data_IF_351746373570
#
_entry.id   IF_351746373570
#
_cell.length_a   1.000
_cell.length_b   1.000
_cell.length_c   1.000
_cell.angle_alpha   90.00
_cell.angle_beta   90.00
_cell.angle_gamma   90.00
#
_symmetry.space_group_name_H-M   'P 1'
#
loop_
_entity.id
_entity.type
_entity.pdbx_description
1 polymer ?
#
# COMPACT_ATOMS: atom_id res chain seq x y z
N UNK A 1 4.69 11.39 -24.30
CA UNK A 1 6.01 11.17 -23.37
C UNK A 1 6.93 10.24 -24.57
N UNK A 2 8.09 11.11 -25.25
CA UNK A 2 9.01 10.00 -25.95
C UNK A 2 10.25 10.26 -25.43
N UNK A 3 10.52 11.15 -24.50
CA UNK A 3 12.02 11.47 -24.32
C UNK A 3 12.11 10.71 -22.58
N UNK A 4 13.57 10.49 -22.19
CA UNK A 4 13.46 10.46 -20.92
C UNK A 4 13.69 11.78 -19.48
N UNK A 5 13.79 13.08 -20.21
CA UNK A 5 13.65 13.60 -19.41
C UNK A 5 12.01 13.64 -18.95
N UNK A 6 11.00 13.95 -19.87
CA UNK A 6 10.03 13.73 -19.48
C UNK A 6 9.57 12.91 -18.56
N UNK A 7 10.15 11.51 -18.88
CA UNK A 7 9.31 10.60 -17.98
C UNK A 7 10.05 10.52 -16.73
N UNK A 8 11.60 11.14 -15.99
CA UNK A 8 11.77 11.50 -14.93
C UNK A 8 11.23 12.15 -14.60
N UNK A 9 11.06 13.13 -15.23
CA UNK A 9 10.42 14.60 -14.60
C UNK A 9 9.30 14.07 -13.72
N UNK A 10 8.59 13.53 -14.97
CA UNK A 10 6.99 12.55 -14.16
C UNK A 10 7.05 11.57 -12.57
N UNK A 11 7.93 10.95 -13.19
CA UNK A 11 7.84 10.09 -12.08
C UNK A 11 8.85 10.90 -10.80
N UNK A 12 9.55 11.78 -10.66
CA UNK A 12 10.14 12.40 -9.88
C UNK A 12 8.81 13.73 -9.28
N UNK A 13 7.47 13.47 -9.93
CA UNK A 13 6.33 14.65 -9.76
C UNK A 13 5.92 13.86 -8.10
N UNK A 14 6.10 12.43 -8.05
CA UNK A 14 5.15 11.51 -7.07
C UNK A 14 6.00 12.23 -6.05
N UNK A 15 5.18 11.62 -4.69
CA UNK A 15 5.29 11.70 -3.01
C UNK A 15 6.85 10.95 -3.24
N UNK A 16 7.73 11.57 -2.17
CA UNK A 16 8.71 11.10 -1.67
C UNK A 16 9.93 10.44 -2.30
N UNK A 17 10.00 10.90 -3.83
CA UNK A 17 10.95 10.63 -5.02
C UNK A 17 11.86 11.03 -4.80
N UNK A 18 12.92 9.80 -5.62
CA UNK A 18 14.06 10.23 -5.69
C UNK A 18 14.90 9.40 -6.77
N UNK A 19 15.84 10.21 -7.76
CA UNK A 19 16.61 9.25 -8.79
C UNK A 19 17.85 9.23 -8.30
N UNK A 20 18.19 7.50 -9.12
CA UNK A 20 19.55 6.85 -8.32
C UNK A 20 19.73 6.33 -10.28
N UNK A 21 20.77 6.03 -10.13
CA UNK A 21 21.83 5.46 -11.47
C UNK A 21 22.67 4.33 -10.61
N UNK A 22 22.30 3.09 -10.25
CA UNK A 22 23.05 2.60 -9.23
C UNK A 22 24.06 1.44 -9.95
N UNK A 23 23.73 1.47 -11.39
CA UNK A 23 24.51 0.55 -12.25
C UNK A 23 25.76 1.23 -12.68
N UNK A 24 26.88 0.66 -13.58
CA UNK A 24 27.86 1.39 -14.00
C UNK A 24 27.39 1.84 -14.78
N UNK A 25 26.52 1.25 -15.93
CA UNK A 25 25.95 1.47 -17.06
C UNK A 25 25.16 2.31 -16.93
N UNK A 26 25.29 3.74 -17.18
CA UNK A 26 24.71 5.11 -17.53
C UNK A 26 23.15 5.18 -18.03
N UNK A 27 23.33 3.98 -18.75
CA UNK A 27 21.91 4.18 -19.54
C UNK A 27 20.87 3.72 -18.33
N UNK A 28 21.14 3.12 -17.42
CA UNK A 28 19.81 2.71 -16.77
C UNK A 28 19.79 4.21 -15.88
N UNK A 29 18.41 4.57 -15.56
CA UNK A 29 18.26 5.74 -14.65
C UNK A 29 16.62 5.00 -13.92
N UNK A 30 16.73 5.09 -12.68
CA UNK A 30 15.56 4.30 -11.79
C UNK A 30 15.02 5.59 -11.09
N UNK A 31 13.66 5.61 -10.92
CA UNK A 31 13.02 6.61 -9.76
C UNK A 31 12.07 5.61 -8.85
N UNK A 32 12.76 5.75 -7.54
CA UNK A 32 12.54 5.16 -6.17
C UNK A 32 11.82 5.92 -5.13
N UNK A 33 11.08 5.11 -4.32
CA UNK A 33 10.71 6.02 -3.38
C UNK A 33 11.52 6.02 -1.95
N UNK A 34 11.53 7.33 -1.52
CA UNK A 34 12.57 7.55 0.35
C UNK A 34 12.23 6.15 1.22
N UNK A 35 12.57 5.88 1.74
CA UNK A 35 12.26 5.05 3.00
C UNK A 35 12.52 3.41 2.59
N UNK A 36 12.04 2.99 1.61
CA UNK A 36 11.74 1.51 1.00
C UNK A 36 12.44 1.32 -0.11
N UNK A 37 13.53 2.30 -0.52
CA UNK A 37 13.99 2.62 -1.31
C UNK A 37 13.65 1.30 -2.84
N UNK A 38 12.17 0.97 -2.63
CA UNK A 38 11.88 0.29 -3.93
C UNK A 38 12.01 1.37 -5.03
N UNK A 39 12.21 0.84 -6.33
CA UNK A 39 12.34 1.14 -7.91
C UNK A 39 10.58 0.75 -8.18
N UNK A 40 10.24 1.86 -8.68
CA UNK A 40 8.59 2.01 -9.53
C UNK A 40 9.08 2.02 -11.34
N UNK A 41 10.19 2.63 -11.16
CA UNK A 41 10.07 3.64 -12.52
C UNK A 41 11.73 3.37 -12.93
N UNK A 42 11.58 2.22 -14.32
CA UNK A 42 13.20 2.11 -14.60
C UNK A 42 13.48 2.91 -15.65
N UNK A 43 14.37 3.31 -16.45
CA UNK A 43 13.94 4.06 -18.08
C UNK A 43 15.81 3.54 -18.69
N UNK A 44 15.76 3.20 -19.77
CA UNK A 44 16.54 2.96 -20.66
C UNK A 44 16.64 3.03 -21.83
N UNK A 45 17.94 3.21 -22.78
CA UNK A 45 17.58 3.08 -23.73
C UNK A 45 17.60 1.91 -24.99
N UNK A 46 17.52 1.22 -25.67
CA UNK A 46 17.19 0.18 -26.13
C UNK A 46 16.76 0.17 -27.73
N UNK A 47 17.29 0.09 -28.80
CA UNK A 47 17.34 -0.05 -30.12
C UNK A 47 16.63 1.56 -30.64
N UNK A 48 17.41 2.26 -30.68
CA UNK A 48 16.72 3.79 -31.11
C UNK A 48 15.78 4.34 -29.66
N UNK A 49 14.76 3.51 -29.20
CA UNK A 49 13.86 4.11 -27.93
C UNK A 49 14.41 4.02 -26.60
N UNK A 50 13.47 5.37 -25.91
CA UNK A 50 13.35 5.05 -24.45
C UNK A 50 12.65 3.78 -24.01
N UNK A 51 12.85 2.90 -23.50
CA UNK A 51 12.34 1.68 -22.41
C UNK A 51 11.78 2.85 -21.51
N UNK A 52 10.54 1.51 -20.43
CA UNK A 52 10.25 1.79 -19.49
C UNK A 52 9.94 0.44 -18.77
N UNK A 53 10.71 0.48 -17.79
CA UNK A 53 10.23 -0.91 -16.74
C UNK A 53 9.44 -0.19 -15.84
N UNK A 54 7.95 -0.32 -15.78
CA UNK A 54 7.18 -0.46 -14.92
C UNK A 54 6.49 -1.75 -14.16
N UNK A 55 6.33 -1.62 -12.56
CA UNK A 55 5.36 -2.58 -12.13
C UNK A 55 3.53 -2.37 -12.14
N UNK A 56 3.10 -3.57 -12.52
CA UNK A 56 1.91 -3.84 -12.66
C UNK A 56 1.48 -5.39 -11.69
N UNK A 57 0.13 -5.20 -11.80
CA UNK A 57 -1.01 -6.32 -10.91
C UNK A 57 -0.82 -7.00 -12.08
N UNK A 58 -1.32 -8.63 -11.33
CA UNK A 58 -1.41 -9.46 -12.94
C UNK A 58 -2.82 -8.94 -13.71
N UNK A 59 -3.90 -8.45 -13.58
CA UNK A 59 -4.89 -7.83 -14.13
C UNK A 59 -4.28 -6.91 -14.86
N UNK A 60 -3.78 -5.77 -14.91
CA UNK A 60 -2.93 -4.83 -15.48
C UNK A 60 -1.92 -5.08 -16.18
N UNK A 61 -1.24 -5.70 -16.04
CA UNK A 61 -0.41 -6.43 -16.93
C UNK A 61 -0.85 -6.93 -18.20
N UNK A 62 -1.63 -7.81 -18.29
CA UNK A 62 -2.35 -8.57 -19.14
C UNK A 62 -2.77 -7.37 -20.27
N UNK A 63 -4.00 -6.55 -19.73
CA UNK A 63 -4.40 -5.56 -20.49
C UNK A 63 -3.66 -4.84 -21.21
N UNK A 64 -2.43 -4.11 -20.44
CA UNK A 64 -1.96 -3.15 -21.25
C UNK A 64 -1.22 -3.88 -22.32
N UNK A 65 -0.71 -5.29 -22.12
CA UNK A 65 -0.05 -6.21 -23.13
C UNK A 65 -0.89 -5.89 -24.27
N UNK A 66 -1.92 -6.93 -23.98
CA UNK A 66 -3.35 -6.79 -25.47
C UNK A 66 -3.42 -5.22 -25.83
N UNK A 67 -3.66 -4.19 -24.98
CA UNK A 67 -4.34 -2.66 -25.65
C UNK A 67 -3.04 -2.51 -26.36
N UNK A 68 -1.73 -2.78 -26.52
CA UNK A 68 -0.64 -1.96 -27.06
C UNK A 68 0.99 -3.06 -27.62
N UNK A 69 0.98 -3.17 -28.71
CA UNK A 69 2.00 -3.90 -29.38
C UNK A 69 3.72 -3.32 -28.70
N UNK A 70 3.42 -1.95 -28.20
CA UNK A 70 4.53 -1.29 -27.73
C UNK A 70 4.49 -1.48 -25.98
N UNK A 71 3.66 -1.96 -25.62
CA UNK A 71 3.99 -2.88 -24.00
C UNK A 71 3.85 -4.78 -23.92
N UNK A 72 5.11 -4.79 -23.60
CA UNK A 72 5.77 -6.22 -23.56
C UNK A 72 6.17 -6.61 -22.06
N UNK A 73 6.42 -8.11 -21.93
CA UNK A 73 6.58 -8.47 -20.77
C UNK A 73 8.07 -7.71 -20.36
N UNK A 74 8.24 -7.74 -19.31
CA UNK A 74 9.47 -6.78 -18.66
C UNK A 74 10.86 -7.89 -18.95
N UNK A 75 11.45 -6.68 -19.19
CA UNK A 75 12.76 -6.73 -20.10
C UNK A 75 13.72 -6.40 -18.99
N UNK A 76 14.72 -7.88 -18.72
CA UNK A 76 15.45 -7.97 -17.61
C UNK A 76 14.92 -7.68 -15.72
N UNK A 77 13.25 -8.12 -16.14
CA UNK A 77 12.72 -8.03 -14.88
C UNK A 77 11.59 -8.65 -14.72
N UNK A 78 10.83 -9.83 -13.71
CA UNK A 78 10.34 -10.40 -13.36
C UNK A 78 8.99 -10.07 -14.34
N UNK A 79 8.24 -11.32 -15.50
CA UNK A 79 7.82 -10.57 -15.95
C UNK A 79 5.86 -10.67 -15.48
N UNK A 80 5.84 -11.75 -14.56
CA UNK A 80 4.82 -11.56 -13.40
C UNK A 80 4.40 -10.27 -12.83
N UNK A 81 5.12 -9.51 -12.65
CA UNK A 81 5.00 -8.09 -11.77
C UNK A 81 5.64 -7.07 -12.65
N UNK A 82 6.15 -6.94 -13.72
CA UNK A 82 6.68 -6.10 -14.60
C UNK A 82 6.39 -6.24 -16.11
N UNK A 83 5.85 -4.88 -16.75
CA UNK A 83 5.41 -4.72 -17.95
C UNK A 83 6.85 -3.56 -18.41
N UNK A 84 7.66 -3.91 -19.77
CA UNK A 84 8.39 -3.01 -20.72
C UNK A 84 7.78 -2.24 -21.52
N UNK A 85 7.35 -0.59 -21.31
CA UNK A 85 6.48 0.53 -22.09
C UNK A 85 7.52 0.40 -23.27
N UNK A 86 7.68 0.34 -24.92
CA UNK A 86 8.45 1.35 -25.83
C UNK A 86 7.86 2.10 -25.68
N UNK A 87 8.98 3.60 -25.97
CA UNK A 87 8.78 5.15 -26.01
C UNK A 87 8.57 4.97 -27.54
N UNK A 88 7.81 4.39 -28.46
CA UNK A 88 7.97 4.80 -29.91
C UNK A 88 6.81 6.02 -30.87
N UNK A 89 5.91 6.41 -29.92
CA UNK A 89 5.10 6.93 -30.07
C UNK A 89 3.42 6.20 -30.13
N UNK A 90 3.87 5.25 -29.77
CA UNK A 90 2.07 4.22 -30.29
C UNK A 90 1.83 4.17 -29.42
N UNK A 91 1.95 4.56 -28.04
CA UNK A 91 1.50 4.25 -26.88
C UNK A 91 0.76 5.77 -26.26
N UNK A 92 -0.19 6.13 -26.37
CA UNK A 92 -0.87 7.46 -25.80
C UNK A 92 -0.02 7.86 -24.22
N UNK A 93 -0.03 9.38 -24.25
CA UNK A 93 0.67 9.92 -22.86
C UNK A 93 0.20 9.79 -21.88
N UNK A 94 -1.39 9.81 -21.45
CA UNK A 94 -2.12 9.37 -20.51
C UNK A 94 -1.87 7.90 -19.92
N UNK A 95 -2.23 6.77 -21.15
CA UNK A 95 -1.80 5.67 -20.57
C UNK A 95 -0.16 5.13 -20.17
N UNK A 96 0.92 6.06 -20.69
CA UNK A 96 1.91 5.10 -20.13
C UNK A 96 2.08 6.45 -18.94
N UNK A 97 1.61 7.62 -18.78
CA UNK A 97 1.16 8.00 -16.86
C UNK A 97 0.95 7.40 -16.38
N UNK A 98 -0.42 6.81 -16.57
CA UNK A 98 -1.22 5.61 -15.93
C UNK A 98 -0.85 4.78 -15.26
N UNK A 99 0.40 3.67 -16.20
CA UNK A 99 1.37 2.92 -16.30
C UNK A 99 2.14 3.35 -15.20
N UNK A 100 3.12 4.73 -14.97
CA UNK A 100 3.88 5.18 -14.06
C UNK A 100 2.92 4.97 -12.94
N UNK A 101 1.85 5.71 -12.88
CA UNK A 101 1.29 5.72 -11.40
C UNK A 101 0.96 4.67 -11.17
N UNK A 102 0.42 3.47 -11.11
CA UNK A 102 -0.03 2.58 -11.05
C UNK A 102 1.16 1.70 -10.58
N UNK A 103 2.22 1.62 -11.09
CA UNK A 103 3.71 1.47 -10.51
C UNK A 103 4.21 1.54 -9.40
N UNK A 104 3.94 3.21 -9.20
CA UNK A 104 4.20 3.54 -8.10
C UNK A 104 3.31 3.69 -7.08
N UNK A 105 2.43 3.15 -6.99
CA UNK A 105 0.98 3.05 -6.33
C UNK A 105 1.52 1.51 -5.90
N UNK A 106 1.50 0.92 -6.38
CA UNK A 106 2.15 -0.75 -6.29
C UNK A 106 3.44 -0.83 -5.13
N UNK A 107 4.36 -0.10 -5.37
CA UNK A 107 5.64 0.32 -4.65
C UNK A 107 5.24 0.82 -3.09
N UNK A 108 4.37 1.63 -3.37
CA UNK A 108 4.22 2.55 -2.32
C UNK A 108 2.93 2.03 -0.91
N UNK A 109 2.16 0.94 -1.58
CA UNK A 109 1.46 0.46 -0.95
C UNK A 109 2.05 -0.65 0.42
N UNK A 110 1.46 -0.38 1.17
CA UNK A 110 1.97 -0.49 2.59
C UNK A 110 0.06 -1.15 3.29
N UNK A 111 0.33 -1.80 3.21
CA UNK A 111 -1.03 -2.97 4.31
C UNK A 111 -1.01 -2.17 5.49
N UNK A 112 0.08 -2.80 5.89
CA UNK A 112 0.49 -1.62 7.23
C UNK A 112 0.35 -0.80 7.71
N UNK A 113 0.38 0.36 6.24
CA UNK A 113 0.23 1.78 6.93
C UNK A 113 -1.42 2.26 6.41
N UNK A 114 -1.82 1.71 5.95
CA UNK A 114 -3.31 1.42 5.72
C UNK A 114 -4.33 1.51 6.59
N UNK A 115 -3.71 -0.24 7.21
CA UNK A 115 -4.07 -0.76 8.53
C UNK A 115 -3.87 0.35 9.27
N UNK A 116 -2.80 1.17 10.02
CA UNK A 116 -2.62 1.92 11.18
C UNK A 116 -3.96 3.08 11.07
N UNK A 117 -3.67 3.48 9.85
CA UNK A 117 -4.29 5.09 9.17
C UNK A 117 -5.93 4.38 9.34
N UNK A 118 -6.27 3.51 9.04
CA UNK A 118 -7.84 3.07 9.24
C UNK A 118 -8.01 2.72 10.55
N UNK A 119 -7.46 2.10 11.66
CA UNK A 119 -7.37 2.32 13.06
C UNK A 119 -7.21 3.67 13.79
N UNK A 120 -6.44 4.42 13.06
CA UNK A 120 -6.24 5.84 13.64
C UNK A 120 -7.98 6.71 13.48
N UNK A 121 -8.79 6.39 12.32
CA UNK A 121 -9.85 6.93 11.99
C UNK A 121 -11.31 6.07 12.92
N UNK A 122 -10.57 5.09 13.93
CA UNK A 122 -11.66 4.95 14.93
C UNK A 122 -12.26 5.59 15.70
N UNK A 123 -13.14 5.99 15.76
CA UNK A 123 -13.54 7.58 16.97
C UNK A 123 -13.43 6.91 18.06
N UNK A 124 -12.92 7.73 19.41
CA UNK A 124 -13.59 8.02 20.70
C UNK A 124 -14.92 7.33 20.77
N UNK A 125 -14.76 6.50 21.64
CA UNK A 125 -16.17 5.65 22.26
C UNK A 125 -16.85 4.55 21.51
N UNK A 126 -16.02 4.35 20.21
CA UNK A 126 -16.08 3.11 19.57
C UNK A 126 -15.15 2.35 19.17
N UNK A 127 -15.27 0.76 18.71
CA UNK A 127 -14.82 -0.14 18.58
C UNK A 127 -14.99 -0.55 16.81
N UNK A 128 -13.85 -1.07 15.87
CA UNK A 128 -14.15 -1.62 14.88
C UNK A 128 -13.56 -3.40 14.80
N UNK A 129 -14.54 -4.36 14.07
CA UNK A 129 -14.01 -5.49 14.34
C UNK A 129 -12.26 -5.37 13.36
N UNK A 130 -11.62 -6.41 13.28
CA UNK A 130 -10.49 -6.47 11.91
C UNK A 130 -11.16 -6.83 11.09
N UNK A 131 -12.43 -7.08 10.72
CA UNK A 131 -13.08 -7.14 9.55
C UNK A 131 -13.35 -6.02 8.75
N UNK A 132 -13.64 -4.94 9.99
CA UNK A 132 -13.94 -3.56 9.15
C UNK A 132 -12.92 -2.59 9.26
N UNK A 133 -11.71 -2.84 9.75
CA UNK A 133 -10.28 -2.59 9.72
C UNK A 133 -10.13 -3.05 8.57
N UNK A 134 -10.01 -4.02 8.10
CA UNK A 134 -9.31 -4.73 6.97
C UNK A 134 -10.29 -4.20 5.53
N UNK A 135 -11.52 -4.10 5.75
CA UNK A 135 -12.65 -3.60 4.48
C UNK A 135 -12.05 -2.05 4.62
N UNK A 136 -11.66 -0.95 5.73
CA UNK A 136 -11.51 0.60 5.64
C UNK A 136 -10.23 0.32 4.94
N UNK A 137 -9.29 -0.76 5.37
CA UNK A 137 -7.95 -0.47 4.70
C UNK A 137 -7.39 -1.25 3.25
N UNK A 138 -8.85 -1.75 3.03
CA UNK A 138 -9.17 -1.67 1.36
C UNK A 138 -9.14 -2.78 0.49
N UNK A 139 -9.48 -4.08 1.76
CA UNK A 139 -9.86 -5.58 1.32
C UNK A 139 -10.11 -5.87 2.85
N UNK A 140 -11.28 -6.34 2.74
CA UNK A 140 -11.82 -6.99 3.78
C UNK A 140 -10.95 -8.89 4.13
N UNK A 141 -10.69 -9.31 3.23
CA UNK A 141 -10.25 -10.78 3.55
C UNK A 141 -8.73 -10.19 4.28
N UNK A 142 -8.60 -9.23 4.60
CA UNK A 142 -6.87 -8.78 5.38
C UNK A 142 -6.93 -8.93 6.92
N UNK A 143 -8.04 -9.92 7.33
CA UNK A 143 -8.30 -9.26 9.05
C UNK A 143 -7.26 -10.02 10.00
N UNK A 144 -6.87 -10.77 9.10
CA UNK A 144 -5.37 -11.92 9.75
C UNK A 144 -3.95 -10.91 9.63
N UNK A 145 -3.81 -10.05 8.70
CA UNK A 145 -3.13 -8.93 8.05
C UNK A 145 -3.04 -7.77 9.16
N UNK A 146 -3.91 -7.16 9.77
CA UNK A 146 -4.69 -6.39 10.48
C UNK A 146 -4.22 -7.09 11.84
N UNK A 147 -4.28 -7.93 12.53
CA UNK A 147 -3.42 -8.86 13.76
C UNK A 147 -2.19 -8.76 13.38
N UNK A 148 -1.70 -8.86 12.70
CA UNK A 148 -0.07 -9.08 12.69
C UNK A 148 0.41 -7.71 12.44
N UNK A 149 -0.22 -6.55 11.65
CA UNK A 149 0.47 -5.27 12.07
C UNK A 149 -0.01 -4.53 13.29
N UNK A 150 -1.01 -4.98 14.09
CA UNK A 150 -1.45 -4.31 15.21
C UNK A 150 -0.17 -4.83 16.70
N UNK A 151 -0.17 -5.81 16.41
CA UNK A 151 1.04 -6.89 17.64
C UNK A 151 2.41 -5.83 17.24
N UNK A 152 2.53 -5.27 15.85
CA UNK A 152 3.73 -5.07 15.74
C UNK A 152 3.63 -3.31 15.56
N UNK A 153 2.56 -2.43 16.42
CA UNK A 153 2.09 -1.41 16.34
C UNK A 153 3.31 -0.65 16.41
N UNK A 154 4.06 0.52 15.80
CA UNK A 154 5.17 1.32 16.28
C UNK A 154 4.72 2.35 16.96
N UNK A 155 3.62 2.68 17.03
CA UNK A 155 3.10 4.34 18.07
C UNK A 155 2.47 3.93 18.62
N UNK A 156 1.62 2.63 19.93
CA UNK A 156 0.75 2.83 20.57
C UNK A 156 -0.28 4.03 21.00
N UNK A 157 0.20 5.13 20.97
CA UNK A 157 -0.25 6.38 21.70
C UNK A 157 -0.38 6.80 20.16
N UNK A 158 -0.63 6.74 19.62
CA UNK A 158 -0.93 7.51 18.77
C UNK A 158 -2.27 6.63 17.52
N UNK A 159 -1.72 5.44 17.45
CA UNK A 159 -2.49 4.19 17.09
C UNK A 159 -3.53 3.51 18.06
N UNK A 160 -4.35 3.66 18.16
CA UNK A 160 -5.51 3.34 19.38
C UNK A 160 -5.83 1.95 18.80
N UNK A 161 -5.18 0.92 18.88
CA UNK A 161 -5.20 -0.37 18.41
C UNK A 161 -6.40 -1.20 19.82
N UNK A 162 -6.44 -0.98 20.71
CA UNK A 162 -7.01 -1.49 22.20
C UNK A 162 -8.59 -1.31 21.81
N UNK A 163 -8.81 -0.50 20.76
CA UNK A 163 -10.48 -0.40 19.86
C UNK A 163 -10.56 -1.42 19.16
N UNK A 164 -10.05 -1.99 18.62
CA UNK A 164 -9.80 -3.29 17.84
C UNK A 164 -10.26 -4.14 18.89
N UNK A 165 -11.45 -5.34 17.77
CA UNK A 165 -12.01 -6.45 18.71
C UNK A 165 -11.94 -7.36 17.48
N UNK A 166 -12.70 -8.86 18.33
CA UNK A 166 -12.97 -9.72 17.21
C UNK A 166 -14.18 -9.87 16.55
N UNK A 167 -15.06 -10.55 15.96
CA UNK A 167 -16.17 -10.08 15.17
C UNK A 167 -17.12 -10.98 16.35
N UNK A 168 -16.90 -11.15 16.84
CA UNK A 168 -17.93 -11.40 18.69
C UNK A 168 -17.94 -10.26 19.30
N UNK A 169 -16.80 -9.03 19.22
CA UNK A 169 -16.95 -7.94 20.38
C UNK A 169 -16.08 -8.18 21.46
N UNK A 170 -15.21 -9.79 21.25
CA UNK A 170 -14.32 -10.12 22.17
C UNK A 170 -12.69 -9.07 22.43
N UNK A 171 -12.29 -9.12 23.38
CA UNK A 171 -11.01 -8.40 23.77
C UNK A 171 -10.03 -9.25 23.16
N UNK A 172 -9.07 -8.66 22.89
CA UNK A 172 -7.59 -9.59 22.19
C UNK A 172 -6.97 -10.28 23.86
N UNK A 173 -5.83 -11.11 23.73
CA UNK A 173 -5.63 -12.18 24.76
C UNK A 173 -5.15 -11.14 26.18
N UNK A 174 -4.60 -11.61 26.87
CA UNK A 174 -4.41 -11.30 28.35
C UNK A 174 -3.16 -10.61 28.43
N UNK A 175 -2.32 -10.66 27.06
CA UNK A 175 -0.95 -9.91 27.47
C UNK A 175 -0.89 -8.93 25.86
N UNK A 176 -1.93 -8.53 25.16
CA UNK A 176 -1.66 -7.92 23.84
C UNK A 176 -1.52 -6.68 23.73
N UNK A 177 -1.59 -6.00 25.16
CA UNK A 177 -1.35 -4.57 25.57
C UNK A 177 -0.46 -4.54 27.04
N UNK A 178 0.21 -5.68 27.09
CA UNK A 178 1.08 -5.31 28.69
C UNK A 178 0.39 -5.71 29.74
N UNK A 179 -0.58 -6.36 29.47
CA UNK A 179 -1.15 -6.94 31.16
C UNK A 179 -3.02 -7.30 30.49
N UNK A 180 -3.28 -8.29 31.28
CA UNK A 180 -4.35 -8.60 31.40
C UNK A 180 -5.71 -7.64 31.03
N UNK A 181 -5.68 -7.06 31.87
CA UNK A 181 -6.79 -5.65 31.68
C UNK A 181 -6.80 -4.59 31.30
N UNK A 182 -5.50 -4.16 30.32
CA UNK A 182 -5.30 -3.29 30.19
C UNK A 182 -6.05 -2.26 28.55
N UNK A 183 -6.54 -3.73 27.75
CA UNK A 183 -7.42 -3.39 26.85
C UNK A 183 -8.69 -2.65 27.17
N UNK A 184 -9.35 -3.30 28.50
CA UNK A 184 -10.71 -3.14 28.72
C UNK A 184 -10.28 -1.75 29.58
N UNK A 185 -9.50 -1.47 30.20
CA UNK A 185 -9.47 -0.03 30.94
C UNK A 185 -9.29 0.98 29.92
N UNK A 186 -8.27 1.05 28.70
CA UNK A 186 -8.26 1.68 28.05
C UNK A 186 -10.06 2.40 27.54
N UNK A 187 -10.03 0.77 26.84
CA UNK A 187 -11.76 1.21 26.58
C UNK A 187 -12.62 1.94 27.08
N UNK A 188 -12.70 1.58 28.65
CA UNK A 188 -13.70 2.38 29.68
C UNK A 188 -13.34 3.39 29.70
N UNK A 189 -11.90 4.04 29.33
CA UNK A 189 -11.39 5.68 29.40
C UNK A 189 -12.02 6.51 28.50
N UNK A 190 -12.21 5.38 27.03
CA UNK A 190 -13.26 5.74 26.29
C UNK A 190 -14.45 5.93 26.24
N UNK A 191 -14.73 5.49 27.06
CA UNK A 191 -16.44 5.44 27.50
C UNK A 191 -16.98 4.32 27.23
N UNK A 192 -16.61 3.28 27.20
CA UNK A 192 -16.86 2.20 26.88
C UNK A 192 -17.15 0.91 27.70
N UNK A 193 -18.17 0.69 27.51
CA UNK A 193 -18.46 -0.74 28.66
C UNK A 193 -18.36 -2.09 28.09
N UNK A 194 -17.30 -2.88 28.93
CA UNK A 194 -16.62 -3.88 28.50
C UNK A 194 -17.27 -4.94 30.29
N UNK A 195 -17.80 -5.57 29.38
CA UNK A 195 -18.87 -6.87 30.20
C UNK A 195 -18.20 -8.14 29.79
N UNK A 196 -17.45 -8.90 30.69
CA UNK A 196 -16.89 -10.22 30.55
C UNK A 196 -16.01 -10.74 29.25
N UNK A 197 -14.77 -9.72 29.15
CA UNK A 197 -14.54 -9.50 28.20
C UNK A 197 -14.62 -9.28 26.46
N UNK A 198 -15.83 -8.77 26.44
CA UNK A 198 -16.99 -8.46 25.71
C UNK A 198 -17.19 -6.79 25.44
N UNK A 199 -17.14 -6.16 24.13
CA UNK A 199 -17.70 -4.88 23.88
C UNK A 199 -19.40 -5.51 23.11
N UNK A 200 -20.47 -4.54 23.52
CA UNK A 200 -21.65 -4.66 22.53
C UNK A 200 -20.94 -3.79 21.32
N UNK A 201 -21.26 -4.59 20.19
CA UNK A 201 -20.82 -4.35 18.93
C UNK A 201 -21.94 -3.38 18.74
N UNK A 202 -23.08 -3.99 18.90
CA UNK A 202 -24.78 -2.97 18.40
C UNK A 202 -24.60 -1.67 19.08
N UNK A 203 -24.01 -1.27 20.19
CA UNK A 203 -23.54 0.09 20.84
C UNK A 203 -22.69 1.10 20.68
N UNK A 204 -21.20 0.34 20.68
CA UNK A 204 -20.17 1.03 20.46
C UNK A 204 -19.64 0.15 18.96
N UNK A 205 -19.76 -0.66 18.50
CA UNK A 205 -19.55 -0.69 16.76
C UNK A 205 -19.62 0.44 16.11
N UNK A 206 -18.40 1.11 15.25
CA UNK A 206 -18.50 1.23 14.42
C UNK A 206 -19.84 1.39 13.26
N UNK A 207 -20.54 2.30 12.77
CA UNK A 207 -20.98 1.97 11.78
C UNK A 207 -20.37 2.52 10.07
N UNK A 208 -20.80 1.89 8.97
CA UNK A 208 -20.34 2.05 7.93
C UNK A 208 -21.29 3.56 7.56
#
# INVERSE_FOLDING_TARGET
MTTREEVLAYGLSFPDTYQEAPFHDQNWQLVRVKGSKKAFLWTYERNGYINLNVKADSESLDFWRQAFESVIPGWHQNKEHWNTIILDGSVPDDAVKQMIADSYDIVTYSPTKRIYDAVKKIPKGCVATYGQVAEMAGDRKMARAVGNALHKNPDPENIPCYRVVNSKGELAGAFAFGGANVQADRLRADGIEVENDRVDLKKYGMKN
#
